data_IF_977686415211
#
_entry.id   IF_977686415211
#
_cell.length_a   1.000
_cell.length_b   1.000
_cell.length_c   1.000
_cell.angle_alpha   90.00
_cell.angle_beta   90.00
_cell.angle_gamma   90.00
#
_symmetry.space_group_name_H-M   'P 1'
#
loop_
_entity.id
_entity.type
_entity.pdbx_description
1 polymer ?
#
# COMPACT_ATOMS: atom_id res chain seq x y z
N UNK A 1 0.93 1.38 22.99
CA UNK A 1 -0.68 0.42 21.87
C UNK A 1 -0.94 1.55 21.30
N UNK A 2 -0.40 2.08 19.98
CA UNK A 2 -0.75 3.02 19.13
C UNK A 2 -1.17 2.52 18.37
N UNK A 3 -2.69 2.31 18.22
CA UNK A 3 -3.41 2.20 16.76
C UNK A 3 -2.81 2.88 15.47
N UNK A 4 -1.76 1.83 14.56
CA UNK A 4 -3.01 1.78 13.10
C UNK A 4 -3.75 2.76 12.70
N UNK A 5 -3.59 4.33 12.80
CA UNK A 5 -4.35 5.37 13.16
C UNK A 5 -4.80 5.21 11.55
N UNK A 6 -3.65 4.65 10.66
CA UNK A 6 -4.06 4.41 8.69
C UNK A 6 -4.49 3.65 8.17
N UNK A 7 -5.04 2.67 9.67
CA UNK A 7 -5.25 1.36 9.02
C UNK A 7 -6.86 1.00 9.20
N UNK A 8 -7.76 0.26 8.68
CA UNK A 8 -8.63 0.03 8.73
C UNK A 8 -9.11 -1.48 8.64
N UNK A 9 -10.37 -1.90 9.71
CA UNK A 9 -10.82 -3.41 10.05
C UNK A 9 -11.30 -3.47 9.15
N UNK A 10 -11.53 -4.64 8.00
CA UNK A 10 -13.16 -4.85 7.57
C UNK A 10 -13.11 -6.29 7.75
N UNK A 11 -14.81 -6.87 7.55
CA UNK A 11 -15.25 -8.12 8.23
C UNK A 11 -14.77 -8.34 9.55
N UNK A 12 -14.52 -7.93 10.62
CA UNK A 12 -14.26 -7.99 11.60
C UNK A 12 -15.61 -9.20 12.55
N UNK A 13 -15.20 -9.84 12.86
CA UNK A 13 -15.53 -11.47 13.44
C UNK A 13 -16.25 -12.40 12.34
N UNK A 14 -15.37 -12.28 11.40
CA UNK A 14 -15.79 -13.28 10.26
C UNK A 14 -14.31 -13.69 9.70
N UNK A 15 -14.71 -15.24 8.70
CA UNK A 15 -13.22 -15.84 8.30
C UNK A 15 -12.98 -14.88 7.43
N UNK A 16 -13.41 -14.09 6.92
CA UNK A 16 -13.21 -12.84 5.65
C UNK A 16 -12.30 -11.36 6.68
N UNK A 17 -12.11 -11.68 7.72
CA UNK A 17 -11.26 -10.43 8.36
C UNK A 17 -9.66 -9.63 7.20
N UNK A 18 -10.03 -8.39 6.88
CA UNK A 18 -8.59 -8.36 6.53
C UNK A 18 -8.27 -6.52 7.06
N UNK A 19 -7.37 -5.88 6.77
CA UNK A 19 -7.00 -4.86 6.77
C UNK A 19 -6.65 -3.53 5.55
N UNK A 20 -6.99 -2.99 5.67
CA UNK A 20 -6.56 -2.18 4.58
C UNK A 20 -5.48 -0.82 5.22
N UNK A 21 -4.71 -0.22 4.06
CA UNK A 21 -4.27 0.94 4.90
C UNK A 21 -4.53 2.01 3.66
N UNK A 22 -5.08 3.11 4.62
CA UNK A 22 -6.01 4.35 3.89
C UNK A 22 -4.31 5.46 3.12
N UNK A 23 -3.08 5.03 3.46
CA UNK A 23 -1.93 5.50 2.83
C UNK A 23 -1.66 5.24 1.39
N UNK A 24 -2.33 4.14 0.86
CA UNK A 24 -2.09 3.72 0.24
C UNK A 24 -3.70 3.03 -0.60
N UNK A 25 -3.46 3.18 -1.83
CA UNK A 25 -4.63 2.96 -3.26
C UNK A 25 -4.41 2.12 -4.25
N UNK A 26 -5.40 0.80 -4.59
CA UNK A 26 -5.21 0.11 -5.66
C UNK A 26 -5.56 0.50 -6.89
N UNK A 27 -4.66 0.46 -8.47
CA UNK A 27 -5.18 1.08 -9.45
C UNK A 27 -5.30 -0.34 -10.20
N UNK A 28 -6.04 -0.07 -11.14
CA UNK A 28 -5.98 -1.20 -12.19
C UNK A 28 -5.34 -1.92 -13.25
N UNK A 29 -4.16 -1.32 -12.82
CA UNK A 29 -3.25 -2.32 -13.50
C UNK A 29 -2.77 -4.07 -13.16
N UNK A 30 -2.37 -4.88 -14.26
CA UNK A 30 -2.00 -6.17 -13.90
C UNK A 30 -0.95 -6.55 -12.95
N UNK A 31 0.30 -5.23 -12.90
CA UNK A 31 1.44 -5.60 -11.87
C UNK A 31 1.67 -4.05 -11.66
N UNK A 32 2.13 -4.17 -9.96
CA UNK A 32 2.27 -2.71 -9.26
C UNK A 32 1.14 -2.12 -9.04
N UNK A 33 0.27 -2.51 -8.77
CA UNK A 33 -0.97 -2.00 -8.85
C UNK A 33 -1.43 -1.42 -7.61
N UNK A 34 -0.40 -1.11 -6.53
CA UNK A 34 -0.70 -0.47 -5.25
C UNK A 34 0.26 0.85 -5.10
N UNK A 35 -0.76 2.03 -4.84
CA UNK A 35 -0.20 3.54 -5.34
C UNK A 35 -0.05 3.64 -3.46
N UNK A 36 0.71 4.78 -3.27
CA UNK A 36 1.08 6.04 -1.80
C UNK A 36 0.33 7.34 -2.49
N UNK A 37 -0.73 7.29 -1.84
CA UNK A 37 -2.29 8.64 -2.01
C UNK A 37 -1.00 9.89 -1.84
N UNK A 38 -0.03 9.65 -0.70
CA UNK A 38 0.94 11.31 -0.68
C UNK A 38 1.80 11.55 -1.55
N UNK A 39 1.73 10.98 -2.85
CA UNK A 39 2.70 10.83 -3.48
C UNK A 39 1.99 11.12 -4.92
N UNK A 40 1.12 10.43 -5.09
CA UNK A 40 0.30 9.92 -6.29
C UNK A 40 -1.12 10.02 -6.33
N UNK A 41 -1.70 10.93 -6.81
CA UNK A 41 -3.22 11.09 -7.25
C UNK A 41 -3.97 10.33 -8.39
N UNK A 42 -3.29 10.28 -9.33
CA UNK A 42 -3.84 9.27 -10.85
C UNK A 42 -2.48 8.48 -11.09
N UNK A 43 -2.66 6.83 -11.47
CA UNK A 43 -1.65 6.58 -12.11
C UNK A 43 -1.38 6.56 -13.35
N UNK A 44 -0.05 7.20 -13.56
CA UNK A 44 0.53 7.18 -15.22
C UNK A 44 0.31 6.11 -16.20
N UNK A 45 0.07 4.65 -15.80
CA UNK A 45 -0.51 3.48 -16.77
C UNK A 45 -1.52 3.25 -16.93
N UNK A 46 -2.52 3.03 -15.99
CA UNK A 46 -3.85 3.07 -16.18
C UNK A 46 -4.81 3.90 -15.97
N UNK A 47 -4.31 5.47 -15.65
CA UNK A 47 -4.90 6.34 -16.17
C UNK A 47 -6.02 6.45 -14.64
N UNK A 48 -6.14 5.39 -13.63
CA UNK A 48 -6.89 5.55 -12.33
C UNK A 48 -6.64 6.76 -11.46
N UNK A 49 -7.68 6.98 -11.31
CA UNK A 49 -7.79 8.44 -9.87
C UNK A 49 -7.95 7.63 -8.55
N UNK A 50 -6.88 7.92 -8.07
CA UNK A 50 -6.47 7.29 -6.62
C UNK A 50 -8.20 7.70 -5.74
N UNK A 51 -8.67 8.70 -5.69
CA UNK A 51 -9.66 9.32 -4.69
C UNK A 51 -10.81 8.36 -5.34
N UNK A 52 -11.24 7.73 -6.60
CA UNK A 52 -12.05 6.77 -6.77
C UNK A 52 -11.80 5.55 -7.12
N UNK A 53 -10.72 5.18 -5.95
CA UNK A 53 -10.20 3.74 -5.88
C UNK A 53 -10.08 3.67 -4.29
N UNK A 54 -10.38 1.83 -4.13
CA UNK A 54 -10.10 1.32 -2.62
C UNK A 54 -8.68 1.51 -2.36
N UNK A 55 -8.76 1.70 -0.97
CA UNK A 55 -7.50 1.07 0.03
C UNK A 55 -6.90 -0.14 -0.09
N UNK A 56 -5.64 0.39 -0.31
CA UNK A 56 -4.79 -1.44 -0.75
C UNK A 56 -4.86 -2.00 0.77
N UNK A 57 -4.82 -3.74 0.55
CA UNK A 57 -4.62 -3.89 1.66
C UNK A 57 -3.28 -4.63 2.24
N UNK A 58 -3.28 -4.48 4.01
CA UNK A 58 -1.99 -4.39 4.48
C UNK A 58 -0.92 -5.49 4.38
N UNK A 59 -1.77 -6.74 3.54
CA UNK A 59 -1.01 -8.15 3.18
C UNK A 59 -0.42 -7.77 1.57
N UNK A 60 -0.69 -7.09 1.15
CA UNK A 60 -0.48 -6.71 -0.56
C UNK A 60 0.69 -5.89 -1.12
N UNK A 61 0.32 -4.38 -0.20
CA UNK A 61 0.83 -4.08 1.29
C UNK A 61 2.41 -4.89 1.24
N UNK A 62 2.67 -5.38 2.18
CA UNK A 62 4.17 -6.13 2.98
C UNK A 62 4.57 -7.27 1.66
N UNK A 63 3.83 -7.50 0.63
CA UNK A 63 4.33 -8.40 -0.38
C UNK A 63 4.86 -7.77 -1.34
N UNK A 64 4.46 -6.66 -1.80
CA UNK A 64 5.83 -6.03 -2.15
C UNK A 64 5.47 -5.17 -3.62
N UNK A 65 4.16 -5.62 -3.99
CA UNK A 65 3.40 -5.71 -5.00
C UNK A 65 3.08 -3.79 -5.53
N UNK A 66 4.16 -3.11 -5.52
CA UNK A 66 4.44 -1.58 -5.59
C UNK A 66 5.54 -0.85 -6.97
N UNK A 67 4.88 -0.36 -7.73
CA UNK A 67 5.64 0.77 -8.14
C UNK A 67 6.39 1.39 -7.07
N UNK A 68 7.43 0.74 -6.00
CA UNK A 68 8.37 1.60 -5.21
C UNK A 68 9.06 2.63 -5.98
N UNK A 69 8.75 4.22 -6.83
CA UNK A 69 8.88 5.04 -6.85
C UNK A 69 9.79 5.74 -5.75
N UNK A 70 10.93 5.23 -5.40
CA UNK A 70 12.14 5.70 -4.38
C UNK A 70 12.28 6.51 -3.54
N UNK A 71 10.65 6.40 -2.63
CA UNK A 71 10.39 7.54 -1.92
C UNK A 71 9.23 7.24 -0.46
N UNK A 72 8.82 5.67 -0.48
CA UNK A 72 7.80 5.14 0.08
C UNK A 72 8.43 4.48 1.15
N UNK A 73 9.82 3.96 1.35
CA UNK A 73 10.81 3.23 2.36
C UNK A 73 11.62 4.29 3.31
N UNK A 74 11.65 5.54 2.97
CA UNK A 74 12.23 6.23 3.90
C UNK A 74 10.86 7.09 4.46
N UNK A 75 10.06 6.85 4.16
CA UNK A 75 8.53 7.53 5.30
C UNK A 75 7.85 6.15 5.92
N UNK A 76 8.19 5.10 5.00
CA UNK A 76 7.48 3.86 5.84
C UNK A 76 7.99 3.24 7.06
N UNK A 77 9.22 3.12 6.61
CA UNK A 77 10.23 3.02 8.07
C UNK A 77 10.26 3.68 9.13
N UNK A 78 9.63 4.79 9.46
CA UNK A 78 9.01 5.46 10.63
C UNK A 78 7.96 4.89 11.74
N UNK A 79 7.60 3.86 11.04
CA UNK A 79 6.41 3.38 12.19
C UNK A 79 6.15 1.59 11.99
N UNK A 80 7.17 0.79 10.96
CA UNK A 80 6.98 -0.61 11.07
C UNK A 80 8.38 -1.02 11.18
N UNK A 81 8.72 -1.55 12.10
CA UNK A 81 10.37 -2.22 12.64
C UNK A 81 10.19 -3.29 12.33
N UNK A 82 10.51 -3.72 10.42
CA UNK A 82 10.46 -4.56 10.01
C UNK A 82 12.08 -5.44 9.39
N UNK A 83 12.40 -6.68 10.31
CA UNK A 83 13.58 -7.18 10.01
C UNK A 83 14.16 -7.67 8.50
N UNK A 84 13.44 -7.51 7.56
CA UNK A 84 13.46 -7.99 6.40
C UNK A 84 14.09 -7.01 4.86
N UNK A 85 15.23 -6.86 5.00
CA UNK A 85 15.55 -6.34 3.50
C UNK A 85 14.83 -5.97 2.45
N UNK A 86 14.90 -5.01 1.88
CA UNK A 86 14.23 -4.42 0.58
C UNK A 86 14.91 -4.95 -0.54
N UNK A 87 13.79 -5.83 -1.60
CA UNK A 87 14.41 -6.25 -2.44
C UNK A 87 14.81 -5.36 -4.03
N UNK A 88 15.71 -4.23 -4.10
CA UNK A 88 15.93 -4.18 -5.37
C UNK A 88 16.04 -4.80 -6.89
N UNK A 89 15.55 -4.78 -7.63
CA UNK A 89 15.71 -4.83 -9.10
C UNK A 89 16.87 -4.21 -9.79
N UNK A 90 17.56 -4.84 -9.50
CA UNK A 90 18.99 -4.35 -10.39
C UNK A 90 18.41 -3.72 -12.11
N UNK A 91 19.13 -2.44 -12.33
CA UNK A 91 18.73 -2.27 -13.72
C UNK A 91 19.75 -2.84 -14.36
#
# INVERSE_FOLDING_TARGET
MKATENQETHGKGTSDEFLTDQRFWDCECDEFYIHVKLGTSVCGNCGASGPDQPDSRVNEIMTGEYWATNLAWEFASMTIEYSGAPYFPQL
#
